data_IF_327866175453
#
_entry.id   IF_327866175453
#
_cell.length_a   1.000
_cell.length_b   1.000
_cell.length_c   1.000
_cell.angle_alpha   90.00
_cell.angle_beta   90.00
_cell.angle_gamma   90.00
#
_symmetry.space_group_name_H-M   'P 1'
#
loop_
_entity.id
_entity.type
_entity.pdbx_description
1 polymer ?
#
# COMPACT_ATOMS: atom_id res chain seq x y z
N UNK A 1 12.75 -18.53 16.30
CA UNK A 1 10.88 -18.81 16.15
C UNK A 1 10.70 -18.87 14.17
N UNK A 2 9.86 -19.77 14.15
CA UNK A 2 9.97 -19.92 12.42
C UNK A 2 9.56 -18.39 11.63
N UNK A 3 10.22 -18.17 10.38
CA UNK A 3 8.95 -17.29 9.56
C UNK A 3 9.71 -17.38 8.40
N UNK A 4 8.58 -17.38 7.87
CA UNK A 4 8.28 -17.33 5.97
C UNK A 4 7.95 -16.00 5.31
N UNK A 5 8.52 -15.70 4.67
CA UNK A 5 9.02 -14.88 3.17
C UNK A 5 8.52 -15.34 2.03
N UNK A 6 8.01 -13.69 1.03
CA UNK A 6 8.12 -14.50 -0.33
C UNK A 6 8.70 -13.90 -0.83
N UNK A 7 9.81 -14.39 -1.65
CA UNK A 7 10.49 -14.04 -2.66
C UNK A 7 9.86 -14.22 -4.00
N UNK A 8 10.52 -13.04 -4.76
CA UNK A 8 10.62 -13.74 -6.12
C UNK A 8 11.90 -13.89 -6.29
N UNK A 9 11.72 -15.21 -7.27
CA UNK A 9 13.30 -16.09 -7.51
C UNK A 9 13.54 -15.10 -8.91
N UNK A 10 12.77 -15.46 -9.63
CA UNK A 10 13.03 -14.79 -11.05
C UNK A 10 11.93 -14.15 -11.50
N UNK A 11 11.71 -13.06 -12.17
CA UNK A 11 10.74 -12.52 -13.10
C UNK A 11 9.37 -13.64 -13.03
N UNK A 12 8.47 -13.21 -12.23
CA UNK A 12 7.06 -14.05 -12.23
C UNK A 12 7.40 -15.43 -11.77
N UNK A 13 8.01 -15.66 -10.64
CA UNK A 13 8.85 -16.65 -10.28
C UNK A 13 8.95 -16.70 -8.82
N UNK A 14 7.51 -16.60 -7.80
CA UNK A 14 7.52 -16.84 -6.24
C UNK A 14 8.12 -17.69 -5.92
N UNK A 15 8.49 -17.93 -4.58
CA UNK A 15 9.08 -18.83 -3.65
C UNK A 15 8.77 -18.23 -2.56
N UNK A 16 8.24 -19.03 -1.64
CA UNK A 16 8.45 -18.99 -0.22
C UNK A 16 9.89 -19.37 0.45
N UNK A 17 10.77 -18.26 1.20
CA UNK A 17 11.64 -18.75 1.93
C UNK A 17 11.19 -19.23 3.66
N UNK A 18 11.66 -20.17 4.05
CA UNK A 18 11.83 -20.44 5.28
C UNK A 18 13.14 -19.61 5.96
N UNK A 19 12.58 -18.98 7.66
CA UNK A 19 14.16 -19.06 7.91
C UNK A 19 13.67 -19.16 9.25
N UNK A 20 14.71 -19.07 10.60
CA UNK A 20 14.70 -19.28 12.20
C UNK A 20 15.29 -17.61 12.27
N UNK A 21 13.93 -16.88 12.99
CA UNK A 21 14.14 -15.83 13.05
C UNK A 21 14.43 -15.96 14.74
N UNK A 22 15.70 -15.22 15.22
CA UNK A 22 16.67 -14.87 16.96
C UNK A 22 15.89 -13.30 17.32
N UNK A 23 15.35 -13.51 18.43
CA UNK A 23 14.78 -12.69 18.69
C UNK A 23 14.81 -12.50 20.13
N UNK A 24 15.92 -11.30 20.56
CA UNK A 24 16.40 -11.10 22.02
C UNK A 24 15.36 -9.47 22.46
N UNK A 25 14.60 -9.48 23.70
CA UNK A 25 13.83 -8.34 23.87
C UNK A 25 14.40 -7.81 24.64
N UNK A 26 14.54 -6.51 24.11
CA UNK A 26 15.01 -4.84 24.34
C UNK A 26 14.05 -3.72 23.93
N UNK A 27 14.17 -2.57 24.53
CA UNK A 27 13.35 -1.26 24.85
C UNK A 27 13.06 -0.79 23.07
N UNK A 28 14.06 -1.32 22.27
CA UNK A 28 13.80 -0.46 20.79
C UNK A 28 13.02 -1.07 19.88
N UNK A 29 13.26 -2.62 19.78
CA UNK A 29 12.13 -3.33 18.98
C UNK A 29 11.21 -4.28 19.56
N UNK A 30 10.48 -4.19 18.55
CA UNK A 30 9.27 -5.10 18.33
C UNK A 30 9.05 -6.69 17.85
N UNK A 31 8.54 -7.53 17.77
CA UNK A 31 8.40 -8.68 17.12
C UNK A 31 6.51 -8.65 16.30
N UNK A 32 6.52 -8.07 15.51
CA UNK A 32 5.22 -8.28 14.57
C UNK A 32 5.12 -9.41 14.22
N UNK A 33 3.86 -10.23 14.12
CA UNK A 33 3.13 -11.30 13.85
C UNK A 33 2.19 -10.54 12.57
N UNK A 34 2.39 -10.63 11.58
CA UNK A 34 1.66 -11.14 10.43
C UNK A 34 -0.09 -11.36 10.70
N UNK A 35 -0.90 -10.54 10.21
CA UNK A 35 -2.13 -10.79 10.38
C UNK A 35 -2.63 -10.93 8.81
N UNK A 36 -2.39 -10.05 7.96
CA UNK A 36 -2.35 -9.44 6.79
C UNK A 36 -1.46 -8.72 5.91
N UNK A 37 -1.18 -8.92 4.82
CA UNK A 37 -0.07 -8.60 4.09
C UNK A 37 -1.14 -8.07 2.28
N UNK A 38 -0.85 -7.15 2.27
CA UNK A 38 -1.47 -6.18 1.06
C UNK A 38 -0.13 -6.79 -0.01
N UNK A 39 -1.00 -6.80 -1.60
CA UNK A 39 0.24 -6.71 -2.46
C UNK A 39 -0.37 -5.73 -3.31
N UNK A 40 0.36 -4.60 -3.95
CA UNK A 40 0.28 -3.36 -4.69
C UNK A 40 0.37 -4.18 -6.06
N UNK A 41 -1.37 -4.05 -6.93
CA UNK A 41 -1.30 -4.58 -8.16
C UNK A 41 -0.56 -3.86 -8.18
N UNK A 42 -0.32 -2.22 -8.93
CA UNK A 42 0.34 -1.70 -10.00
C UNK A 42 2.22 -2.09 -9.90
N UNK A 43 2.42 -1.10 -8.48
CA UNK A 43 4.22 -1.59 -8.19
C UNK A 43 4.38 -2.90 -8.19
N UNK A 44 3.87 -3.61 -7.27
CA UNK A 44 4.75 -5.29 -7.48
C UNK A 44 4.03 -5.82 -8.74
N UNK A 45 3.42 -5.41 -9.74
CA UNK A 45 3.18 -6.47 -10.41
C UNK A 45 4.81 -5.88 -11.66
N UNK A 46 5.08 -4.61 -11.27
CA UNK A 46 5.95 -4.03 -12.53
C UNK A 46 7.78 -4.50 -11.91
N UNK A 47 7.46 -4.76 -10.33
CA UNK A 47 8.68 -5.69 -9.72
C UNK A 47 8.96 -7.18 -9.90
N UNK A 48 7.64 -7.52 -10.10
CA UNK A 48 7.61 -9.26 -10.20
C UNK A 48 7.78 -9.20 -12.07
N UNK A 49 7.56 -8.58 -12.83
CA UNK A 49 8.19 -8.85 -14.49
C UNK A 49 9.40 -8.45 -14.31
N UNK A 50 10.22 -7.81 -13.61
CA UNK A 50 11.15 -7.12 -13.98
C UNK A 50 11.32 -6.60 -14.58
N UNK A 51 10.14 -5.42 -14.75
CA UNK A 51 9.95 -4.10 -16.12
C UNK A 51 10.19 -2.78 -14.82
N UNK A 52 11.58 -3.14 -13.87
CA UNK A 52 12.06 -1.69 -13.31
C UNK A 52 13.25 -1.42 -13.98
N UNK A 53 13.32 -0.17 -14.71
CA UNK A 53 14.81 0.25 -15.38
C UNK A 53 15.94 0.60 -14.14
N UNK A 54 16.67 0.40 -13.89
CA UNK A 54 18.21 0.58 -13.19
C UNK A 54 18.01 1.88 -12.48
N UNK A 55 18.13 3.04 -13.20
CA UNK A 55 17.49 4.36 -12.94
C UNK A 55 16.35 4.59 -12.03
N UNK A 56 15.74 3.55 -11.77
CA UNK A 56 14.68 3.39 -10.79
C UNK A 56 14.75 2.40 -9.65
N UNK A 57 15.93 1.66 -9.36
CA UNK A 57 15.86 1.04 -8.41
C UNK A 57 16.03 1.88 -7.05
N UNK A 58 16.77 2.65 -7.11
CA UNK A 58 17.07 3.70 -6.01
C UNK A 58 15.71 4.21 -5.29
N UNK A 59 14.92 4.82 -6.53
CA UNK A 59 13.86 5.61 -5.95
C UNK A 59 12.30 4.44 -5.38
N UNK A 60 12.87 2.93 -6.29
CA UNK A 60 11.54 2.41 -6.31
C UNK A 60 11.69 1.48 -5.02
N UNK A 61 12.97 1.35 -4.57
CA UNK A 61 13.29 0.69 -3.41
C UNK A 61 12.46 0.76 -2.45
N UNK A 62 11.49 -0.42 -1.83
CA UNK A 62 10.50 -0.33 -0.30
C UNK A 62 11.09 -0.40 0.85
N UNK A 63 10.77 -0.04 1.53
CA UNK A 63 11.49 -0.18 3.22
C UNK A 63 11.96 -1.80 3.94
N UNK A 64 13.03 -2.27 3.91
CA UNK A 64 13.56 -3.51 4.51
C UNK A 64 13.19 -4.33 3.23
N UNK A 65 13.52 -4.20 2.23
CA UNK A 65 13.50 -4.88 0.72
C UNK A 65 15.07 -5.66 1.10
N UNK A 66 14.96 -7.01 0.97
CA UNK A 66 16.36 -7.79 0.64
C UNK A 66 16.34 -7.75 -0.80
N UNK A 67 17.69 -8.40 -1.46
CA UNK A 67 17.62 -8.14 -2.42
C UNK A 67 17.65 -7.25 -3.39
N UNK A 68 17.93 -7.11 -4.72
CA UNK A 68 17.18 -6.17 -6.03
C UNK A 68 16.15 -6.42 -6.94
N UNK A 69 16.36 -5.56 -7.68
CA UNK A 69 15.36 -5.80 -8.63
C UNK A 69 16.15 -6.68 -10.13
N UNK A 70 16.86 -6.77 -9.96
CA UNK A 70 18.11 -8.00 -10.74
C UNK A 70 17.26 -9.30 -10.16
N UNK A 71 16.80 -9.39 -9.09
CA UNK A 71 16.52 -10.71 -8.34
C UNK A 71 17.59 -11.15 -8.01
N UNK A 72 17.31 -12.29 -6.67
CA UNK A 72 16.22 -12.82 -6.30
C UNK A 72 16.04 -11.16 -5.11
N UNK A 73 14.53 -10.82 -5.21
CA UNK A 73 13.88 -9.90 -4.41
C UNK A 73 12.56 -10.66 -3.38
N UNK A 74 13.36 -9.64 -1.98
CA UNK A 74 11.76 -9.96 -1.11
C UNK A 74 11.17 -8.28 -0.95
N UNK A 75 9.94 -8.51 -1.99
CA UNK A 75 9.51 -7.05 -1.87
C UNK A 75 8.11 -7.38 -1.01
N UNK A 76 7.71 -6.04 -0.71
CA UNK A 76 6.67 -5.65 -0.33
C UNK A 76 6.41 -4.38 0.82
N UNK A 77 4.98 -3.55 0.87
CA UNK A 77 5.88 -2.57 1.93
C UNK A 77 4.18 -2.06 2.55
N UNK A 78 3.03 -3.22 2.67
CA UNK A 78 1.98 -3.71 2.84
C UNK A 78 1.88 -4.69 4.27
N UNK A 79 1.73 -4.37 5.34
CA UNK A 79 1.52 -4.96 6.37
C UNK A 79 0.92 -5.03 7.48
N UNK A 80 0.12 -5.59 7.82
CA UNK A 80 -1.07 -5.12 8.95
C UNK A 80 -0.74 -6.49 9.72
N UNK A 81 -0.33 -6.43 11.46
CA UNK A 81 0.18 -7.23 12.32
C UNK A 81 0.12 -6.87 13.36
N UNK A 82 0.51 -8.24 14.32
CA UNK A 82 -0.11 -7.70 15.98
C UNK A 82 1.39 -7.92 16.93
N UNK A 83 2.16 -6.65 17.44
CA UNK A 83 3.16 -7.06 18.36
C UNK A 83 2.60 -8.57 19.13
N UNK A 84 3.65 -9.11 19.50
CA UNK A 84 3.74 -10.53 20.07
C UNK A 84 5.13 -10.57 20.64
N UNK A 85 5.60 -9.54 20.93
CA UNK A 85 6.91 -9.57 21.85
C UNK A 85 7.42 -7.59 22.04
N UNK A 86 7.77 -7.38 22.68
CA UNK A 86 8.58 -6.49 23.00
C UNK A 86 8.27 -5.78 24.00
N UNK A 87 7.87 -4.25 24.22
CA UNK A 87 7.97 -3.36 25.72
C UNK A 87 6.63 -3.45 25.94
N UNK A 88 6.16 -3.96 27.14
CA UNK A 88 4.45 -4.24 27.75
C UNK A 88 3.77 -2.92 27.59
N UNK A 89 4.12 -1.68 26.98
CA UNK A 89 3.06 -0.92 26.31
C UNK A 89 2.80 -0.88 25.29
N UNK A 90 3.63 -1.93 24.19
CA UNK A 90 3.14 -2.17 23.07
C UNK A 90 2.69 -4.23 22.50
N UNK A 91 2.97 -4.50 23.56
CA UNK A 91 2.13 -6.19 23.61
C UNK A 91 0.76 -5.93 23.12
N UNK A 92 0.66 -6.94 22.54
CA UNK A 92 -0.82 -7.26 21.49
C UNK A 92 -1.85 -6.16 21.12
N UNK A 93 -0.78 -5.07 20.65
CA UNK A 93 -1.41 -3.77 19.74
C UNK A 93 -1.48 -4.32 18.63
N UNK A 94 -2.34 -3.74 17.60
CA UNK A 94 -2.53 -4.05 16.41
C UNK A 94 -1.58 -3.15 15.51
N UNK A 95 -0.77 -3.48 14.36
CA UNK A 95 0.04 -2.21 14.08
C UNK A 95 -0.25 -2.25 12.18
N UNK A 96 0.21 -1.01 11.73
CA UNK A 96 0.65 -1.27 10.40
C UNK A 96 2.19 -0.35 10.18
N UNK A 97 2.75 -1.90 9.17
CA UNK A 97 4.31 -1.18 8.75
C UNK A 97 4.48 -1.58 7.33
N UNK A 98 5.48 -0.52 6.85
CA UNK A 98 6.14 -0.50 5.72
C UNK A 98 7.07 -1.88 5.43
N UNK A 99 6.36 -3.04 5.82
CA UNK A 99 7.31 -4.24 5.69
C UNK A 99 6.71 -5.19 4.24
N UNK A 100 8.17 -5.54 4.11
CA UNK A 100 8.03 -6.68 2.43
C UNK A 100 6.91 -8.30 3.33
N UNK A 101 6.62 -8.68 2.26
CA UNK A 101 5.62 -10.15 2.85
C UNK A 101 6.24 -11.20 3.36
N UNK A 102 6.28 -11.27 5.14
CA UNK A 102 6.51 -11.79 5.92
C UNK A 102 5.55 -11.86 6.72
N UNK A 103 5.75 -13.50 7.53
CA UNK A 103 4.78 -13.62 8.39
C UNK A 103 5.18 -13.24 9.75
N UNK A 104 6.71 -13.27 10.24
CA UNK A 104 6.66 -12.64 11.84
C UNK A 104 8.39 -12.19 11.11
N UNK A 105 8.67 -10.78 11.75
CA UNK A 105 9.53 -10.28 11.37
C UNK A 105 10.20 -9.19 13.08
N UNK A 106 11.42 -8.74 13.25
CA UNK A 106 11.54 -8.11 13.64
C UNK A 106 11.81 -6.74 13.11
N UNK A 107 10.95 -5.48 14.24
CA UNK A 107 11.11 -3.92 13.24
C UNK A 107 11.87 -3.22 14.86
N UNK A 108 12.26 -1.95 14.30
CA UNK A 108 12.39 -0.74 15.36
C UNK A 108 11.36 -0.29 15.66
N UNK A 109 10.65 0.02 16.83
CA UNK A 109 9.60 0.71 17.36
C UNK A 109 9.56 1.96 16.38
N UNK A 110 10.11 2.65 16.33
CA UNK A 110 9.82 3.63 15.38
C UNK A 110 9.83 3.51 13.59
N UNK A 111 9.69 2.57 13.67
CA UNK A 111 8.67 2.31 12.35
C UNK A 111 7.83 1.11 12.42
N UNK A 112 6.54 1.50 13.46
CA UNK A 112 5.65 0.73 13.89
C UNK A 112 4.40 1.37 14.11
N UNK A 113 3.38 1.84 13.32
CA UNK A 113 2.44 2.76 13.86
C UNK A 113 0.97 2.00 14.11
N UNK A 114 1.18 2.09 15.56
CA UNK A 114 -0.14 1.48 16.19
C UNK A 114 -1.29 2.06 15.72
N UNK A 115 -2.54 0.97 15.20
CA UNK A 115 -3.57 1.17 14.97
C UNK A 115 -4.92 1.54 15.89
N UNK A 116 -4.97 2.21 16.11
CA UNK A 116 -6.14 3.08 17.04
C UNK A 116 -7.41 2.56 16.47
N UNK A 117 -8.31 2.79 17.51
CA UNK A 117 -9.85 2.71 17.21
C UNK A 117 -10.25 1.32 17.03
N UNK A 118 -11.81 0.72 17.11
CA UNK A 118 -12.39 -0.74 16.54
C UNK A 118 -12.89 -0.51 15.74
N UNK A 119 -12.72 -2.10 14.69
CA UNK A 119 -13.54 -2.67 14.03
C UNK A 119 -12.38 -2.98 12.71
N UNK A 120 -12.78 -3.33 11.59
CA UNK A 120 -12.16 -4.13 10.46
C UNK A 120 -10.66 -3.47 10.23
N UNK A 121 -9.41 -4.37 11.11
CA UNK A 121 -8.04 -3.80 10.74
C UNK A 121 -7.87 -3.67 9.11
N UNK A 122 -8.72 -4.68 8.58
CA UNK A 122 -8.14 -4.80 6.88
C UNK A 122 -8.36 -3.76 6.50
N UNK A 123 -9.27 -2.63 6.65
CA UNK A 123 -9.15 -1.08 6.17
C UNK A 123 -7.90 -0.18 6.36
N UNK A 124 -7.01 -0.89 7.05
CA UNK A 124 -5.23 -0.27 6.83
C UNK A 124 -4.25 -1.18 6.04
N UNK A 125 -4.85 -2.08 5.28
CA UNK A 125 -4.39 -2.89 4.04
C UNK A 125 -4.19 -1.40 2.82
N UNK A 126 -5.27 -0.66 2.23
CA UNK A 126 -5.42 1.12 1.91
C UNK A 126 -3.96 1.99 2.99
N UNK A 127 -3.42 1.70 3.20
CA UNK A 127 -2.76 3.18 4.57
C UNK A 127 -1.58 3.39 3.52
N UNK A 128 -1.12 2.84 2.25
CA UNK A 128 0.13 3.22 1.67
C UNK A 128 -0.61 4.21 0.47
N UNK A 129 -1.80 3.31 -0.09
CA UNK A 129 -2.17 3.82 -1.38
C UNK A 129 -2.82 5.27 -0.81
N UNK A 130 -3.28 5.78 0.15
CA UNK A 130 -4.35 6.46 0.98
C UNK A 130 -3.05 7.72 1.12
N UNK A 131 -1.65 7.32 1.40
CA UNK A 131 -0.84 8.08 1.49
C UNK A 131 -0.49 8.84 0.22
N UNK A 132 -0.27 7.95 -0.66
CA UNK A 132 -0.12 8.34 -2.16
C UNK A 132 -1.18 9.18 -2.42
N UNK A 133 -2.13 9.20 -1.88
CA UNK A 133 -3.98 9.76 -2.60
C UNK A 133 -3.37 11.52 -1.76
N UNK A 134 -3.53 11.41 -0.72
CA UNK A 134 -2.75 12.53 -0.03
C UNK A 134 -1.94 13.61 -0.29
N UNK A 135 -0.70 12.93 -0.91
CA UNK A 135 0.50 13.72 -1.66
C UNK A 135 0.15 13.99 -2.89
N UNK A 136 -0.68 13.14 -3.98
CA UNK A 136 -1.18 14.04 -4.92
C UNK A 136 -2.38 15.30 -4.64
N UNK A 137 -3.14 15.14 -3.73
CA UNK A 137 -4.14 16.34 -3.33
C UNK A 137 -2.97 17.23 -2.64
N UNK A 138 -1.87 17.38 -2.51
CA UNK A 138 -1.09 18.48 -1.36
C UNK A 138 -0.34 18.66 -3.12
N UNK A 139 0.27 18.08 -4.35
CA UNK A 139 0.79 18.34 -5.49
C UNK A 139 0.35 18.62 -6.02
N UNK A 140 -1.13 18.89 -5.99
CA UNK A 140 -2.11 19.05 -7.25
C UNK A 140 -2.21 20.85 -6.90
N UNK A 141 -2.31 21.19 -5.47
CA UNK A 141 -3.09 22.41 -5.34
C UNK A 141 -3.85 22.60 -5.23
N UNK A 142 -4.96 22.26 -5.55
CA UNK A 142 -6.36 22.28 -6.00
C UNK A 142 -7.34 22.69 -5.12
N UNK A 143 -7.64 23.87 -5.53
CA UNK A 143 -9.33 24.51 -5.06
C UNK A 143 -10.10 24.23 -5.00
N UNK A 144 -11.54 24.49 -4.12
CA UNK A 144 -12.80 23.97 -4.11
C UNK A 144 -13.49 23.70 -5.04
N UNK A 145 -13.09 25.12 -6.36
CA UNK A 145 -14.07 25.01 -7.02
C UNK A 145 -13.56 25.01 -8.49
N UNK A 146 -12.38 24.70 -8.67
CA UNK A 146 -11.46 22.94 -9.67
C UNK A 146 -12.37 22.21 -10.27
N UNK A 147 -12.28 22.19 -11.53
CA UNK A 147 -12.75 20.53 -11.87
C UNK A 147 -11.38 19.68 -11.35
N UNK A 148 -12.03 18.39 -11.34
CA UNK A 148 -10.46 17.34 -11.30
C UNK A 148 -11.00 16.33 -12.10
N UNK A 149 -10.23 15.85 -12.70
CA UNK A 149 -10.32 14.21 -13.31
C UNK A 149 -9.75 13.81 -12.72
N UNK A 150 -10.13 12.01 -12.76
CA UNK A 150 -9.02 11.24 -12.30
C UNK A 150 -9.05 10.29 -13.38
N UNK A 151 -7.83 9.40 -13.82
CA UNK A 151 -8.08 8.79 -15.09
C UNK A 151 -7.55 7.09 -14.31
N UNK A 152 -8.15 6.32 -14.22
CA UNK A 152 -7.86 4.87 -13.84
C UNK A 152 -8.59 5.33 -12.40
N UNK A 153 -9.60 3.96 -12.33
CA UNK A 153 -9.86 3.32 -10.93
C UNK A 153 -8.85 1.81 -10.16
N UNK A 154 -7.87 2.32 -10.29
CA UNK A 154 -6.97 1.67 -9.42
C UNK A 154 -7.59 2.23 -8.10
N UNK A 155 -6.79 1.58 -6.87
CA UNK A 155 -6.45 1.38 -5.32
C UNK A 155 -6.51 3.03 -5.35
N UNK A 156 -5.16 3.66 -6.00
CA UNK A 156 -4.76 4.63 -5.84
C UNK A 156 -5.92 5.89 -6.46
N UNK A 157 -6.32 5.19 -7.66
CA UNK A 157 -7.27 6.82 -7.96
C UNK A 157 -8.68 6.87 -7.67
N UNK A 158 -9.11 5.63 -7.18
CA UNK A 158 -10.20 5.09 -6.12
C UNK A 158 -9.93 6.22 -4.98
N UNK A 159 -8.94 6.20 -4.00
CA UNK A 159 -8.92 6.81 -3.02
C UNK A 159 -8.15 8.13 -2.99
N UNK A 160 -7.81 8.45 -4.19
CA UNK A 160 -7.58 10.03 -4.78
C UNK A 160 -9.23 10.57 -4.60
N UNK A 161 -9.90 10.14 -5.65
CA UNK A 161 -11.75 10.66 -5.53
C UNK A 161 -12.27 10.47 -4.63
N UNK A 162 -12.36 9.35 -3.52
CA UNK A 162 -12.96 9.84 -2.19
C UNK A 162 -12.19 10.70 -1.30
N UNK A 163 -10.76 10.85 -1.47
CA UNK A 163 -10.20 11.98 -0.38
C UNK A 163 -10.93 13.61 -0.94
N UNK A 164 -10.95 13.68 -2.22
CA UNK A 164 -11.38 14.96 -2.74
C UNK A 164 -12.65 15.10 -2.42
N UNK A 165 -13.61 13.82 -2.47
CA UNK A 165 -14.72 13.86 -1.65
C UNK A 165 -15.10 14.31 -0.57
N UNK A 166 -14.48 13.91 0.43
CA UNK A 166 -14.13 13.80 1.93
C UNK A 166 -14.19 15.35 2.27
N UNK A 167 -12.96 15.99 0.98
CA UNK A 167 -12.86 17.26 1.46
C UNK A 167 -13.96 17.89 0.69
N UNK A 168 -14.78 17.83 0.39
CA UNK A 168 -16.10 18.50 -0.02
C UNK A 168 -15.85 19.44 -1.33
N UNK A 169 -14.44 18.74 -2.08
CA UNK A 169 -14.61 19.04 -3.47
C UNK A 169 -16.17 19.17 -4.47
N UNK A 170 -16.87 19.39 -4.87
CA UNK A 170 -17.66 19.87 -5.93
C UNK A 170 -17.55 18.95 -7.35
N UNK A 171 -16.47 19.40 -7.54
CA UNK A 171 -16.68 19.01 -9.99
C UNK A 171 -15.49 17.48 -9.22
N UNK A 172 -15.74 16.63 -8.49
CA UNK A 172 -14.62 15.27 -8.75
C UNK A 172 -15.48 13.91 -10.08
N UNK A 173 -14.49 14.09 -10.98
CA UNK A 173 -14.94 12.97 -11.93
C UNK A 173 -13.74 12.28 -11.86
N UNK A 174 -14.74 10.70 -12.26
CA UNK A 174 -13.54 9.40 -12.22
C UNK A 174 -13.76 9.10 -13.37
N UNK A 175 -12.80 8.50 -14.12
CA UNK A 175 -12.77 7.39 -15.44
C UNK A 175 -12.06 6.15 -15.15
N UNK A 176 -12.37 5.35 -16.53
CA UNK A 176 -11.51 3.65 -16.36
C UNK A 176 -11.70 3.48 -17.76
N UNK A 177 -10.76 2.85 -17.79
CA UNK A 177 -11.37 2.31 -19.67
C UNK A 177 -12.22 0.89 -19.62
N UNK A 178 -12.25 -0.03 -18.43
CA UNK A 178 -13.27 -0.62 -18.22
C UNK A 178 -14.34 -0.34 -17.33
N UNK A 179 -15.35 -0.05 -18.17
CA UNK A 179 -16.88 0.38 -17.77
C UNK A 179 -17.49 -0.27 -16.85
N UNK A 180 -17.48 -1.24 -16.62
CA UNK A 180 -18.01 -2.26 -15.40
C UNK A 180 -17.61 -1.68 -14.18
N UNK A 181 -16.43 -0.91 -14.18
CA UNK A 181 -16.16 -0.06 -12.89
C UNK A 181 -16.95 1.06 -12.08
N UNK A 182 -17.68 1.34 -13.20
CA UNK A 182 -18.91 2.71 -12.88
C UNK A 182 -19.63 2.11 -11.76
N UNK A 183 -20.13 0.81 -11.19
CA UNK A 183 -20.95 0.41 -10.45
C UNK A 183 -19.71 0.54 -8.81
N UNK A 184 -18.80 0.28 -8.92
CA UNK A 184 -18.10 1.20 -7.67
C UNK A 184 -17.53 2.52 -7.74
N UNK A 185 -17.93 3.11 -8.34
CA UNK A 185 -17.79 4.59 -8.55
C UNK A 185 -19.25 5.03 -8.21
N UNK A 186 -20.27 4.46 -8.42
CA UNK A 186 -21.64 4.76 -7.97
C UNK A 186 -21.98 4.34 -6.50
N UNK A 187 -21.13 3.25 -6.09
CA UNK A 187 -21.13 3.01 -4.71
C UNK A 187 -20.73 3.73 -3.58
N UNK A 188 -19.48 4.26 -3.86
CA UNK A 188 -18.37 5.23 -3.41
C UNK A 188 -19.12 6.90 -3.51
N UNK A 189 -20.54 6.97 -4.56
CA UNK A 189 -20.91 8.44 -4.81
C UNK A 189 -20.06 9.01 -5.22
N UNK A 190 -19.41 8.48 -6.03
CA UNK A 190 -18.21 9.24 -7.13
C UNK A 190 -18.88 9.70 -8.65
N UNK A 191 -18.86 10.35 -9.21
CA UNK A 191 -19.22 10.94 -10.24
C UNK A 191 -18.31 10.24 -11.53
N UNK A 192 -18.93 8.78 -11.85
CA UNK A 192 -18.27 8.19 -13.05
C UNK A 192 -18.42 8.93 -14.58
N UNK A 193 -17.23 9.65 -15.49
CA UNK A 193 -17.65 10.25 -16.58
C UNK A 193 -17.15 8.63 -17.84
N UNK A 194 -18.00 8.49 -18.79
CA UNK A 194 -17.37 6.94 -20.00
C UNK A 194 -16.29 7.53 -20.41
N UNK A 195 -14.72 7.03 -20.10
CA UNK A 195 -13.91 7.62 -20.86
C UNK A 195 -13.85 8.00 -22.61
N UNK A 196 -15.16 7.39 -23.14
CA UNK A 196 -15.06 7.60 -24.40
C UNK A 196 -15.49 9.13 -24.93
N UNK A 197 -16.75 9.59 -24.12
CA UNK A 197 -16.85 10.82 -23.82
C UNK A 197 -15.84 11.26 -23.19
N UNK A 198 -15.21 11.89 -23.35
CA UNK A 198 -13.72 12.27 -22.74
C UNK A 198 -13.46 13.34 -23.72
N UNK A 199 -13.89 14.39 -24.82
CA UNK A 199 -13.71 14.57 -25.71
C UNK A 199 -13.40 16.20 -25.45
N UNK A 200 -13.89 16.84 -24.84
CA UNK A 200 -13.55 18.07 -23.85
C UNK A 200 -13.75 18.62 -22.80
N UNK A 201 -12.87 18.81 -22.43
CA UNK A 201 -12.71 19.23 -20.41
C UNK A 201 -12.18 20.55 -20.31
N UNK A 202 -12.49 21.38 -21.59
CA UNK A 202 -12.91 22.93 -21.25
C UNK A 202 -13.15 23.59 -20.31
#
# INVERSE_FOLDING_TARGET
METYSLWLKNENKPIIKKKILSYKKNSKTVLVKTLYSGISKGTERLVASGNISKDQFDIMKSPFQEGSFSFPIKYGYINVGKIVEGPKKYLNKNTFCLYPHQSLFKIDINNVNILKGNGDIRKYLLTANMETAINIFWDTQAKLNNKILIIGMGSVGILTAYYYKLLKFKNVFITDINIKKKKFANILGLKFINFKKIKNLD
#
